data_IF_303048099670
#
_entry.id   IF_303048099670
#
_cell.length_a   1.000
_cell.length_b   1.000
_cell.length_c   1.000
_cell.angle_alpha   90.00
_cell.angle_beta   90.00
_cell.angle_gamma   90.00
#
_symmetry.space_group_name_H-M   'P 1'
#
loop_
_entity.id
_entity.type
_entity.pdbx_description
1 polymer ?
#
# COMPACT_ATOMS: atom_id res chain seq x y z
N UNK A 1 8.08 0.29 -11.25
CA UNK A 1 8.75 -1.39 -10.56
C UNK A 1 7.91 -1.95 -10.73
N UNK A 2 7.86 -3.25 -11.47
CA UNK A 2 7.34 -4.55 -11.84
C UNK A 2 6.21 -4.93 -10.83
N UNK A 3 4.86 -4.32 -11.01
CA UNK A 3 3.30 -4.79 -10.77
C UNK A 3 3.15 -6.01 -11.04
N UNK A 4 3.46 -7.07 -11.66
CA UNK A 4 2.93 -8.41 -12.35
C UNK A 4 2.00 -8.58 -11.38
N UNK A 5 0.58 -8.51 -12.42
CA UNK A 5 -0.66 -9.67 -11.58
C UNK A 5 -1.80 -8.54 -10.92
N UNK A 6 -1.69 -7.59 -11.18
CA UNK A 6 -3.15 -6.59 -10.53
C UNK A 6 -4.25 -6.71 -11.39
N UNK A 7 -5.06 -8.27 -11.16
CA UNK A 7 -5.77 -8.47 -12.50
C UNK A 7 -7.35 -7.41 -13.18
N UNK A 8 -6.81 -6.56 -13.68
CA UNK A 8 -8.06 -5.77 -14.33
C UNK A 8 -9.17 -6.41 -15.06
N UNK A 9 -10.39 -5.36 -14.97
CA UNK A 9 -11.78 -6.39 -15.66
C UNK A 9 -11.06 -7.09 -16.79
N UNK A 10 -9.68 -6.32 -17.61
CA UNK A 10 -9.45 -6.59 -18.90
C UNK A 10 -8.77 -7.95 -18.75
N UNK A 11 -7.71 -8.70 -17.42
CA UNK A 11 -7.72 -10.28 -17.67
C UNK A 11 -5.80 -9.81 -17.03
N UNK A 12 -5.07 -8.46 -18.08
CA UNK A 12 -4.04 -8.23 -17.58
C UNK A 12 -3.81 -6.96 -16.89
N UNK A 13 -3.30 -7.20 -15.80
CA UNK A 13 -2.38 -5.81 -14.73
C UNK A 13 -1.94 -5.07 -15.40
N UNK A 14 -1.33 -3.62 -15.14
CA UNK A 14 -0.27 -2.99 -15.45
C UNK A 14 0.45 -3.57 -14.05
N UNK A 15 2.12 -3.43 -14.76
CA UNK A 15 3.22 -3.48 -14.17
C UNK A 15 4.10 -2.88 -13.46
N UNK A 16 3.34 -1.39 -13.65
CA UNK A 16 3.83 -0.21 -12.81
C UNK A 16 3.22 0.61 -12.47
N UNK A 17 3.01 0.97 -10.83
CA UNK A 17 1.98 2.13 -10.51
C UNK A 17 2.64 3.33 -10.87
N UNK A 18 3.18 3.56 -11.68
CA UNK A 18 3.94 5.32 -12.55
C UNK A 18 2.38 5.60 -13.30
N UNK A 19 2.38 6.70 -12.83
CA UNK A 19 1.17 7.65 -13.41
C UNK A 19 0.00 7.58 -12.73
N UNK A 20 -0.54 6.96 -12.11
CA UNK A 20 -1.52 6.24 -11.60
C UNK A 20 -1.67 6.15 -10.24
N UNK A 21 -0.85 5.38 -9.76
CA UNK A 21 -0.77 4.87 -8.15
C UNK A 21 -0.25 6.26 -7.13
N UNK A 22 0.00 7.54 -6.96
CA UNK A 22 0.88 8.09 -6.72
C UNK A 22 -0.14 8.38 -5.27
N UNK A 23 -1.53 8.59 -5.54
CA UNK A 23 -2.12 8.26 -3.90
C UNK A 23 -2.20 7.03 -3.42
N UNK A 24 -1.87 6.01 -3.49
CA UNK A 24 -2.08 4.69 -2.85
C UNK A 24 -0.78 4.68 -2.42
N UNK A 25 0.18 4.87 -2.91
CA UNK A 25 1.76 4.96 -2.38
C UNK A 25 1.30 6.21 -1.19
N UNK A 26 0.58 7.63 -1.20
CA UNK A 26 0.31 8.30 -0.16
C UNK A 26 -0.46 7.63 0.66
N UNK A 27 -1.33 6.88 0.96
CA UNK A 27 -1.88 5.95 1.75
C UNK A 27 -0.97 5.54 2.37
N UNK A 28 -0.09 4.47 1.84
CA UNK A 28 0.56 3.50 2.16
C UNK A 28 1.83 4.39 2.90
N UNK A 29 2.03 5.43 2.43
CA UNK A 29 3.15 5.97 3.61
C UNK A 29 2.00 6.67 5.09
N UNK A 30 1.02 6.76 4.70
CA UNK A 30 0.45 7.49 5.96
C UNK A 30 0.02 6.40 7.22
N UNK A 31 -0.50 5.17 6.26
CA UNK A 31 -1.06 4.46 7.42
C UNK A 31 0.78 3.34 8.18
N UNK A 32 1.80 3.90 6.96
CA UNK A 32 2.74 2.88 7.54
C UNK A 32 3.39 3.99 8.86
N UNK A 33 3.04 5.22 8.57
CA UNK A 33 3.49 6.07 9.46
C UNK A 33 2.82 6.00 11.03
N UNK A 34 1.20 5.82 10.65
CA UNK A 34 0.26 5.28 12.30
C UNK A 34 0.65 4.05 12.53
N UNK A 35 1.40 3.27 11.70
CA UNK A 35 1.64 1.35 11.94
C UNK A 35 3.01 2.17 13.13
N UNK A 36 4.06 2.90 12.58
CA UNK A 36 5.42 3.08 13.11
C UNK A 36 4.71 4.04 14.62
N UNK A 37 4.31 4.71 14.47
CA UNK A 37 3.76 5.68 15.73
C UNK A 37 3.23 4.63 16.81
N UNK A 38 2.68 3.39 16.22
CA UNK A 38 1.56 2.72 17.40
C UNK A 38 3.13 1.19 17.89
N UNK A 39 3.13 0.86 17.01
CA UNK A 39 3.85 -0.31 17.55
C UNK A 39 5.57 0.05 17.91
N UNK A 40 6.08 1.63 17.50
CA UNK A 40 7.38 2.06 17.74
C UNK A 40 8.01 2.82 18.44
N UNK A 41 6.75 3.53 18.71
CA UNK A 41 6.76 4.88 19.19
C UNK A 41 6.70 6.18 18.02
N UNK A 42 6.42 6.99 18.65
CA UNK A 42 6.56 8.20 17.68
C UNK A 42 8.08 8.83 17.54
N UNK A 43 8.57 9.01 18.75
CA UNK A 43 9.96 9.22 18.52
C UNK A 43 10.88 8.27 18.26
N UNK A 44 10.83 7.26 17.67
CA UNK A 44 11.35 6.17 17.25
C UNK A 44 11.99 6.70 15.98
N UNK A 45 13.62 6.67 15.42
CA UNK A 45 14.31 6.59 14.47
C UNK A 45 14.62 5.73 13.74
N UNK A 46 14.63 5.24 12.18
CA UNK A 46 15.24 3.96 11.64
C UNK A 46 16.49 4.02 12.15
N UNK A 47 17.42 2.62 12.18
CA UNK A 47 19.26 2.34 11.61
C UNK A 47 19.03 1.15 11.12
N UNK A 48 19.85 1.75 10.09
CA UNK A 48 20.34 0.43 9.00
C UNK A 48 21.13 -0.46 9.84
N UNK A 49 21.84 -0.31 10.91
CA UNK A 49 22.58 -1.61 11.37
C UNK A 49 21.89 -1.96 12.22
N UNK A 50 20.93 -1.85 12.87
CA UNK A 50 20.26 -2.39 13.59
C UNK A 50 18.38 -2.53 13.66
N UNK A 51 17.91 -2.97 12.22
CA UNK A 51 16.73 -2.60 12.07
C UNK A 51 16.01 -3.55 13.74
N UNK A 52 14.83 -2.88 14.13
CA UNK A 52 14.13 -3.31 15.04
C UNK A 52 12.71 -3.94 14.17
N UNK A 53 12.89 -5.20 14.99
CA UNK A 53 11.67 -6.64 14.45
C UNK A 53 10.54 -6.26 14.09
N UNK A 54 10.09 -5.30 14.23
CA UNK A 54 8.79 -4.10 14.30
C UNK A 54 8.57 -3.11 13.22
N UNK A 55 9.80 -2.83 13.13
CA UNK A 55 9.68 -2.25 12.12
C UNK A 55 10.22 -3.20 11.13
N UNK A 56 10.43 -4.06 10.60
CA UNK A 56 10.37 -5.21 9.74
C UNK A 56 9.16 -5.72 9.58
N UNK A 57 8.58 -5.80 10.81
CA UNK A 57 7.36 -6.49 10.27
C UNK A 57 6.18 -5.73 9.22
N UNK A 58 6.12 -4.36 10.78
CA UNK A 58 5.59 -3.15 9.54
C UNK A 58 6.11 -3.02 8.35
N UNK A 59 7.41 -2.85 7.62
CA UNK A 59 7.32 -2.95 6.55
C UNK A 59 7.27 -4.01 5.67
N UNK A 60 6.76 -4.91 5.96
CA UNK A 60 6.61 -6.83 5.62
C UNK A 60 4.90 -6.26 5.10
N UNK A 61 4.81 -5.29 5.47
CA UNK A 61 3.17 -5.39 5.38
C UNK A 61 2.93 -4.39 3.85
N UNK A 62 4.06 -3.96 3.28
CA UNK A 62 3.62 -2.52 2.25
C UNK A 62 4.80 -2.96 1.32
N UNK A 63 4.96 -4.23 1.36
CA UNK A 63 5.67 -4.83 0.24
C UNK A 63 5.27 -4.94 -1.11
N UNK A 64 5.86 -5.03 -2.18
CA UNK A 64 4.99 -4.57 -3.44
C UNK A 64 4.59 -6.37 -3.73
N UNK A 65 4.15 -7.06 -2.96
CA UNK A 65 3.94 -8.37 -3.09
C UNK A 65 2.03 -9.16 -2.43
N UNK A 66 2.10 -9.81 -3.23
CA UNK A 66 0.10 -10.08 -3.47
C UNK A 66 -0.17 -10.90 -1.86
N UNK A 67 0.96 -11.32 -1.28
CA UNK A 67 0.88 -11.95 0.16
C UNK A 67 0.53 -10.75 1.46
N UNK A 68 1.11 -9.76 0.76
CA UNK A 68 1.46 -8.58 1.79
C UNK A 68 0.46 -7.75 1.90
N UNK A 69 -0.30 -7.45 3.18
CA UNK A 69 -1.88 -6.66 3.29
C UNK A 69 -2.19 -5.54 3.11
N UNK A 70 -0.93 -4.45 3.01
CA UNK A 70 -1.08 -3.55 2.62
C UNK A 70 -0.32 -2.81 1.24
N UNK A 71 -0.16 -4.14 0.57
CA UNK A 71 0.79 -4.01 -0.76
C UNK A 71 0.05 -3.52 -2.14
N UNK A 72 0.50 -2.45 -2.86
CA UNK A 72 -0.10 -1.85 -3.57
C UNK A 72 -1.41 -2.20 -4.85
N UNK A 73 -0.69 -4.24 -4.82
CA UNK A 73 -1.88 -4.96 -5.11
C UNK A 73 -3.43 -5.09 -4.36
N UNK A 74 -2.88 -5.03 -3.22
CA UNK A 74 -4.73 -5.28 -2.34
C UNK A 74 -4.95 -4.22 -2.61
N UNK A 75 -4.67 -2.89 -2.43
CA UNK A 75 -5.37 -1.50 -2.15
C UNK A 75 -5.96 -1.24 -3.39
N UNK A 76 -4.94 -1.79 -4.49
CA UNK A 76 -5.62 -1.46 -5.92
C UNK A 76 -7.03 -2.05 -6.25
N UNK A 77 -7.05 -3.83 -5.77
CA UNK A 77 -8.02 -4.67 -5.89
C UNK A 77 -8.89 -4.26 -4.85
N UNK A 78 -8.96 -3.97 -4.22
CA UNK A 78 -9.49 -3.00 -2.90
C UNK A 78 -10.68 -2.00 -3.76
N UNK A 79 -9.98 -0.66 -4.03
CA UNK A 79 -10.47 0.11 -5.27
C UNK A 79 -11.68 -0.74 -6.04
N UNK A 80 -11.31 -1.41 -6.90
CA UNK A 80 -11.80 -2.05 -7.55
C UNK A 80 -13.40 -2.06 -6.82
N UNK A 81 -13.63 -2.82 -5.31
CA UNK A 81 -14.59 -3.04 -4.67
C UNK A 81 -15.66 -1.75 -4.24
N UNK A 82 -14.54 -0.58 -4.51
CA UNK A 82 -15.35 0.73 -4.35
C UNK A 82 -15.76 1.60 -5.52
N UNK A 83 -16.15 0.79 -6.60
CA UNK A 83 -16.42 0.98 -8.38
C UNK A 83 -14.95 1.70 -8.98
N UNK A 84 -14.15 1.91 -8.33
CA UNK A 84 -12.84 2.36 -9.09
C UNK A 84 -12.16 1.22 -9.94
N UNK A 85 -11.56 1.05 -11.24
CA UNK A 85 -10.78 0.55 -12.04
C UNK A 85 -9.66 0.54 -11.21
N UNK A 86 -8.65 -0.80 -11.64
CA UNK A 86 -7.02 -0.60 -11.37
C UNK A 86 -6.52 0.55 -12.67
N UNK A 87 -5.78 1.14 -11.92
CA UNK A 87 -5.26 2.75 -12.81
C UNK A 87 -6.02 4.04 -12.88
N UNK A 88 -7.10 3.86 -12.05
CA UNK A 88 -7.86 5.64 -12.23
C UNK A 88 -7.21 6.19 -10.87
N UNK A 89 -6.91 7.47 -10.38
CA UNK A 89 -6.92 8.09 -9.61
C UNK A 89 -7.55 8.05 -8.33
N UNK A 90 -7.21 8.26 -7.10
CA UNK A 90 -8.23 7.71 -5.95
C UNK A 90 -8.14 8.94 -5.06
N UNK A 91 -9.25 9.39 -4.92
CA UNK A 91 -9.54 11.08 -4.14
C UNK A 91 -9.47 10.44 -2.31
N UNK A 92 -9.10 11.34 -1.80
CA UNK A 92 -8.50 11.28 -0.19
C UNK A 92 -9.71 10.36 0.25
N UNK A 93 -10.79 10.23 0.36
CA UNK A 93 -11.70 9.28 0.66
C UNK A 93 -11.73 7.94 0.37
N UNK A 94 -12.10 8.00 -0.73
CA UNK A 94 -11.44 6.85 -1.21
C UNK A 94 -10.35 5.93 -0.93
N UNK A 95 -9.40 6.49 -1.18
CA UNK A 95 -7.89 6.07 -0.25
C UNK A 95 -8.01 5.63 0.92
N UNK A 96 -8.71 6.34 1.98
CA UNK A 96 -8.91 5.96 3.57
C UNK A 96 -10.20 5.01 3.30
N UNK A 97 -11.20 4.92 2.76
CA UNK A 97 -12.07 3.93 2.97
C UNK A 97 -11.65 2.51 2.15
N UNK A 98 -11.05 2.28 1.00
CA UNK A 98 -9.73 1.09 0.61
C UNK A 98 -8.76 0.90 2.16
N UNK A 99 -7.63 1.44 2.73
CA UNK A 99 -7.20 1.45 3.77
C UNK A 99 -7.94 0.46 4.86
N UNK A 100 -8.92 1.29 5.33
CA UNK A 100 -9.78 0.67 6.07
C UNK A 100 -10.55 -0.99 6.06
N UNK A 101 -10.25 -0.85 5.18
CA UNK A 101 -11.16 -2.78 4.62
C UNK A 101 -10.19 -3.47 4.25
N UNK A 102 -8.22 -2.77 3.81
CA UNK A 102 -7.48 -3.52 3.59
C UNK A 102 -6.60 -4.84 4.49
#
# INVERSE_FOLDING_TARGET
MCLTDVTSRRGVGPNTDQGWGCMLRCGQMMLAQALICRHLGKDWVWNKHNPDEDYIKVLKMFLDKKDSSYSIHQIAQMGVSEGKDVGHWYGPNTVAQVLRRS
#
